data_IF_826180905909
#
_entry.id   IF_826180905909
#
_cell.length_a   1.000
_cell.length_b   1.000
_cell.length_c   1.000
_cell.angle_alpha   90.00
_cell.angle_beta   90.00
_cell.angle_gamma   90.00
#
_symmetry.space_group_name_H-M   'P 1'
#
loop_
_entity.id
_entity.type
_entity.pdbx_description
1 polymer ?
#
# COMPACT_ATOMS: atom_id res chain seq x y z
N UNK A 1 -81.30 1.79 29.45
CA UNK A 1 -80.42 2.38 28.50
C UNK A 1 -79.60 3.02 28.69
N UNK A 2 -78.29 2.64 28.21
CA UNK A 2 -76.52 2.94 27.85
C UNK A 2 -77.03 4.74 28.42
N UNK A 3 -76.02 4.71 29.25
CA UNK A 3 -76.02 6.57 29.11
C UNK A 3 -75.08 6.85 27.87
N UNK A 4 -75.22 8.01 27.28
CA UNK A 4 -74.59 9.14 26.36
C UNK A 4 -72.88 8.97 26.80
N UNK A 5 -72.09 9.21 27.76
CA UNK A 5 -71.30 9.08 28.07
C UNK A 5 -70.44 7.14 28.08
N UNK A 6 -70.92 6.61 28.30
CA UNK A 6 -70.85 4.70 28.14
C UNK A 6 -70.91 4.76 26.61
N UNK A 7 -71.55 5.23 25.70
CA UNK A 7 -71.99 4.86 24.13
C UNK A 7 -70.41 5.64 23.68
N UNK A 8 -70.11 6.80 24.36
CA UNK A 8 -69.09 7.25 23.45
C UNK A 8 -67.61 6.49 23.81
N UNK A 9 -67.31 6.00 25.20
CA UNK A 9 -65.99 5.18 25.90
C UNK A 9 -66.14 3.94 24.84
N UNK A 10 -67.55 3.41 24.37
CA UNK A 10 -67.14 2.03 23.50
C UNK A 10 -67.21 2.58 22.61
N UNK A 11 -66.89 3.65 21.60
CA UNK A 11 -66.66 3.85 20.10
C UNK A 11 -65.50 3.95 20.21
N UNK A 12 -64.74 4.50 20.99
CA UNK A 12 -63.22 5.38 21.06
C UNK A 12 -62.51 3.79 21.64
N UNK A 13 -63.05 3.11 22.48
CA UNK A 13 -62.92 1.58 22.43
C UNK A 13 -62.36 0.98 20.80
N UNK A 14 -63.41 0.78 20.32
CA UNK A 14 -63.50 0.02 19.14
C UNK A 14 -62.38 0.54 18.03
N UNK A 15 -62.54 2.56 17.81
CA UNK A 15 -61.35 3.10 16.90
C UNK A 15 -59.97 2.30 17.59
N UNK A 16 -59.65 2.35 19.04
CA UNK A 16 -58.30 2.15 19.33
C UNK A 16 -58.08 0.98 18.76
N UNK A 17 -59.09 -0.24 19.14
CA UNK A 17 -58.35 -1.62 18.58
C UNK A 17 -58.74 -1.70 17.36
N UNK A 18 -59.44 -1.19 16.35
CA UNK A 18 -58.93 -1.26 15.57
C UNK A 18 -57.44 -0.28 14.53
N UNK A 19 -57.17 0.92 15.23
CA UNK A 19 -56.09 0.93 15.22
C UNK A 19 -54.56 0.12 15.17
N UNK A 20 -54.97 -0.63 15.92
CA UNK A 20 -54.06 -1.86 16.75
C UNK A 20 -53.71 -2.68 15.62
N UNK A 21 -55.19 -3.10 15.28
CA UNK A 21 -54.87 -4.31 14.62
C UNK A 21 -54.13 -3.81 13.04
N UNK A 22 -54.80 -2.86 12.88
CA UNK A 22 -54.39 -2.23 11.16
C UNK A 22 -52.41 -2.22 11.73
N UNK A 23 -51.81 -1.29 12.64
CA UNK A 23 -50.48 -1.51 13.09
C UNK A 23 -49.62 -2.80 13.17
N UNK A 24 -50.41 -3.78 13.60
CA UNK A 24 -50.35 -4.98 13.72
C UNK A 24 -49.87 -6.06 12.12
N UNK A 25 -51.29 -5.80 11.51
CA UNK A 25 -50.94 -6.05 10.43
C UNK A 25 -49.57 -5.27 8.71
N UNK A 26 -49.68 -4.16 9.23
CA UNK A 26 -48.41 -3.62 8.71
C UNK A 26 -47.40 -4.14 9.04
N UNK A 27 -47.12 -3.78 10.42
CA UNK A 27 -45.72 -4.71 11.07
C UNK A 27 -45.44 -5.85 10.81
N UNK A 28 -46.68 -7.03 10.79
CA UNK A 28 -46.41 -7.92 10.10
C UNK A 28 -46.17 -8.59 8.85
N UNK A 29 -46.83 -7.69 7.69
CA UNK A 29 -46.68 -7.32 6.42
C UNK A 29 -45.38 -7.14 6.05
N UNK A 30 -44.73 -6.27 6.75
CA UNK A 30 -43.09 -5.32 6.32
C UNK A 30 -42.04 -6.88 7.05
N UNK A 31 -42.24 -7.43 7.99
CA UNK A 31 -41.83 -8.68 8.54
C UNK A 31 -41.71 -9.82 7.77
N UNK A 32 -42.70 -9.54 6.85
CA UNK A 32 -42.88 -10.87 6.10
C UNK A 32 -42.37 -10.72 4.30
N UNK A 33 -42.30 -9.45 3.96
CA UNK A 33 -41.93 -9.09 3.04
C UNK A 33 -40.38 -8.65 2.88
N UNK A 34 -39.91 -8.64 4.00
CA UNK A 34 -39.07 -8.96 4.97
C UNK A 34 -38.10 -10.02 4.58
N UNK A 35 -38.61 -10.79 4.92
CA UNK A 35 -38.15 -12.24 5.14
C UNK A 35 -38.32 -13.30 3.33
N UNK A 36 -39.25 -12.81 2.72
CA UNK A 36 -39.49 -13.22 1.47
C UNK A 36 -38.66 -12.12 0.06
N UNK A 37 -38.53 -11.17 0.72
CA UNK A 37 -37.06 -10.75 -0.60
C UNK A 37 -36.04 -11.55 0.52
N UNK A 38 -35.47 -11.09 1.39
CA UNK A 38 -34.16 -12.43 1.80
C UNK A 38 -33.90 -13.87 1.08
N UNK A 39 -35.26 -14.11 1.13
CA UNK A 39 -35.10 -15.49 0.97
C UNK A 39 -35.00 -16.24 -0.57
N UNK A 40 -35.73 -15.06 -1.61
CA UNK A 40 -34.76 -14.73 -3.23
C UNK A 40 -33.53 -14.35 -3.46
N UNK A 41 -33.36 -13.61 -2.29
CA UNK A 41 -31.97 -12.75 -2.59
C UNK A 41 -30.53 -13.62 -1.88
N UNK A 42 -30.36 -14.52 -1.07
CA UNK A 42 -30.04 -15.27 -0.50
C UNK A 42 -29.32 -16.25 -1.50
N UNK A 43 -30.27 -16.94 -2.46
CA UNK A 43 -29.77 -17.77 -3.41
C UNK A 43 -28.77 -17.05 -4.17
N UNK A 44 -29.63 -16.06 -4.74
CA UNK A 44 -29.01 -15.17 -5.58
C UNK A 44 -27.56 -14.16 -5.47
N UNK A 45 -27.30 -13.96 -3.89
CA UNK A 45 -26.36 -13.69 -3.67
C UNK A 45 -24.79 -14.91 -3.46
N UNK A 46 -25.74 -16.10 -3.12
CA UNK A 46 -24.54 -17.29 -3.27
C UNK A 46 -23.67 -17.59 -4.54
N UNK A 47 -25.05 -17.78 -5.25
CA UNK A 47 -24.44 -17.46 -6.24
C UNK A 47 -23.47 -16.58 -7.36
N UNK A 48 -23.83 -15.21 -7.06
CA UNK A 48 -23.06 -14.31 -7.67
C UNK A 48 -21.42 -14.51 -6.61
N UNK A 49 -21.35 -14.31 -5.51
CA UNK A 49 -20.51 -15.14 -4.85
C UNK A 49 -19.36 -15.92 -5.35
N UNK A 50 -20.09 -17.23 -5.67
CA UNK A 50 -18.90 -18.15 -6.46
C UNK A 50 -18.47 -18.32 -7.82
N UNK A 51 -19.74 -16.78 -8.52
CA UNK A 51 -18.31 -16.28 -9.63
C UNK A 51 -17.40 -15.49 -9.32
N UNK A 52 -17.15 -15.11 -7.87
CA UNK A 52 -15.66 -13.68 -7.45
C UNK A 52 -15.00 -14.64 -7.14
N UNK A 53 -13.88 -14.96 -7.31
CA UNK A 53 -12.74 -15.28 -7.04
C UNK A 53 -12.07 -14.59 -5.58
N UNK A 54 -11.28 -15.54 -4.08
CA UNK A 54 -11.04 -14.74 -3.60
C UNK A 54 -10.12 -14.11 -3.81
N UNK A 55 -9.52 -12.54 -3.32
CA UNK A 55 -8.99 -11.79 -3.21
C UNK A 55 -7.71 -12.39 -2.88
N UNK A 56 -6.06 -12.08 -3.60
CA UNK A 56 -5.11 -12.20 -2.72
C UNK A 56 -4.02 -10.84 -3.27
N UNK A 57 -3.31 -10.42 -2.46
CA UNK A 57 -2.64 -9.10 -2.45
C UNK A 57 -1.38 -9.79 -2.16
N UNK A 58 -0.56 -9.33 -3.16
CA UNK A 58 1.10 -9.15 -3.67
C UNK A 58 1.05 -8.27 -4.68
N UNK A 59 1.61 -6.51 -4.15
CA UNK A 59 2.29 -5.66 -4.92
C UNK A 59 2.98 -5.07 -5.45
N UNK A 60 3.96 -6.58 -5.33
CA UNK A 60 5.14 -6.39 -6.59
C UNK A 60 4.56 -7.34 -7.82
N UNK A 61 3.54 -8.31 -7.77
CA UNK A 61 3.63 -9.14 -8.71
C UNK A 61 2.02 -8.57 -9.30
N UNK A 62 2.15 -7.48 -8.59
CA UNK A 62 0.73 -6.37 -9.25
C UNK A 62 -0.80 -7.02 -9.17
N UNK A 63 -0.64 -7.82 -7.92
CA UNK A 63 -2.11 -8.86 -7.66
C UNK A 63 -2.83 -7.78 -6.69
N UNK A 64 -3.46 -6.56 -7.05
CA UNK A 64 -3.69 -5.43 -6.30
C UNK A 64 -5.56 -5.53 -5.80
N UNK A 65 -5.75 -4.76 -5.16
CA UNK A 65 -7.46 -4.67 -5.23
C UNK A 65 -7.94 -3.97 -5.93
N UNK A 66 -7.17 -2.99 -6.88
CA UNK A 66 -7.97 -2.64 -7.73
C UNK A 66 -7.67 -3.66 -8.97
N UNK A 67 -6.87 -4.21 -9.14
CA UNK A 67 -6.76 -5.54 -10.68
C UNK A 67 -7.94 -6.34 -10.52
N UNK A 68 -7.98 -6.72 -9.21
CA UNK A 68 -8.70 -7.93 -8.91
C UNK A 68 -10.21 -7.16 -9.01
N UNK A 69 -10.36 -6.10 -8.63
CA UNK A 69 -12.02 -5.33 -8.75
C UNK A 69 -12.06 -5.26 -9.94
N UNK A 70 -10.85 -4.90 -11.07
CA UNK A 70 -11.43 -4.66 -12.41
C UNK A 70 -11.92 -5.82 -13.46
N UNK A 71 -11.48 -7.13 -12.70
CA UNK A 71 -11.62 -8.49 -12.81
C UNK A 71 -13.48 -8.65 -12.96
N UNK A 72 -13.80 -8.11 -12.00
CA UNK A 72 -15.44 -8.58 -11.41
C UNK A 72 -16.13 -6.88 -11.49
N UNK A 73 -15.52 -6.56 -12.23
CA UNK A 73 -16.53 -4.92 -11.88
C UNK A 73 -17.57 -5.09 -12.48
N UNK A 74 -17.92 -5.65 -13.59
CA UNK A 74 -19.33 -6.02 -14.13
C UNK A 74 -20.04 -6.80 -13.12
N UNK A 75 -19.53 -7.98 -12.83
CA UNK A 75 -20.42 -8.79 -11.62
C UNK A 75 -20.81 -8.06 -10.07
N UNK A 76 -19.96 -6.28 -10.11
CA UNK A 76 -20.70 -5.81 -9.07
C UNK A 76 -21.61 -4.86 -9.15
N UNK A 77 -21.32 -4.28 -10.46
CA UNK A 77 -22.23 -2.98 -10.93
C UNK A 77 -23.18 -3.60 -11.96
N UNK A 78 -23.33 -4.76 -12.44
CA UNK A 78 -24.54 -5.35 -13.10
C UNK A 78 -25.06 -6.47 -12.57
N UNK A 79 -24.69 -7.48 -11.63
CA UNK A 79 -25.15 -8.53 -11.51
C UNK A 79 -25.55 -8.67 -10.11
N UNK A 80 -24.99 -7.60 -9.43
CA UNK A 80 -25.23 -6.78 -8.00
C UNK A 80 -25.96 -5.70 -7.71
N UNK A 81 -26.35 -4.58 -8.82
CA UNK A 81 -26.61 -3.78 -9.09
C UNK A 81 -28.07 -3.83 -8.32
N UNK A 82 -29.20 -4.48 -8.39
CA UNK A 82 -30.42 -4.95 -7.30
C UNK A 82 -30.35 -5.20 -6.24
N UNK A 83 -28.64 -5.07 -5.74
CA UNK A 83 -28.62 -5.59 -3.98
C UNK A 83 -28.51 -4.20 -3.42
N UNK A 84 -29.18 -3.97 -2.03
CA UNK A 84 -28.57 -2.88 -1.36
C UNK A 84 -27.37 -2.49 -1.00
N UNK A 85 -26.94 -1.56 -0.63
CA UNK A 85 -25.85 -1.42 -0.94
C UNK A 85 -24.84 -2.04 0.03
N UNK A 86 -25.40 -2.21 1.29
CA UNK A 86 -24.86 -2.83 2.64
C UNK A 86 -24.82 -4.81 2.49
N UNK A 87 -25.36 -4.89 1.41
CA UNK A 87 -25.41 -6.30 0.59
C UNK A 87 -24.29 -6.22 -0.10
N UNK A 88 -24.03 -5.38 -0.78
CA UNK A 88 -22.83 -5.30 -1.82
C UNK A 88 -21.63 -5.03 -1.27
N UNK A 89 -21.48 -4.02 -0.23
CA UNK A 89 -20.21 -4.47 1.31
C UNK A 89 -20.40 -5.69 1.27
N UNK A 90 -21.21 -6.30 1.68
CA UNK A 90 -21.48 -7.48 2.36
C UNK A 90 -20.43 -8.66 1.74
N UNK A 91 -20.55 -8.70 0.05
CA UNK A 91 -20.69 -9.55 -0.68
C UNK A 91 -18.47 -9.49 -0.84
N UNK A 92 -18.62 -8.35 -0.92
CA UNK A 92 -17.12 -7.84 -1.38
C UNK A 92 -16.54 -7.77 -0.39
N UNK A 93 -16.60 -7.58 0.89
CA UNK A 93 -15.54 -7.79 2.55
C UNK A 93 -15.92 -9.65 2.44
N UNK A 94 -17.00 -10.47 2.49
CA UNK A 94 -16.58 -11.78 2.22
C UNK A 94 -15.83 -12.63 0.91
N UNK A 95 -15.28 -11.73 0.53
CA UNK A 95 -13.84 -12.29 -0.36
C UNK A 95 -12.65 -12.12 -0.21
N UNK A 96 -12.26 -11.36 0.73
CA UNK A 96 -11.61 -10.91 1.66
C UNK A 96 -10.85 -12.17 2.17
N UNK A 97 -9.20 -12.87 2.59
CA UNK A 97 -8.93 -13.66 3.45
C UNK A 97 -9.12 -12.64 4.91
N UNK A 98 -9.16 -13.54 5.57
CA UNK A 98 -9.07 -13.35 7.29
C UNK A 98 -8.31 -12.27 7.46
N UNK A 99 -6.63 -12.62 7.09
CA UNK A 99 -5.68 -11.71 7.23
C UNK A 99 -5.89 -10.05 6.82
N UNK A 100 -6.59 -10.27 5.49
CA UNK A 100 -6.81 -8.37 4.57
C UNK A 100 -7.91 -7.73 5.12
N UNK A 101 -9.06 -8.79 5.68
CA UNK A 101 -9.87 -8.31 6.35
C UNK A 101 -9.52 -7.75 7.34
N UNK A 102 -8.92 -8.19 8.43
CA UNK A 102 -8.71 -7.57 9.61
C UNK A 102 -7.88 -6.46 9.42
N UNK A 103 -6.90 -6.44 8.51
CA UNK A 103 -6.18 -5.51 7.87
C UNK A 103 -6.75 -4.13 7.80
N UNK A 104 -8.13 -4.39 7.03
CA UNK A 104 -9.25 -2.97 6.32
C UNK A 104 -10.11 -3.06 7.62
N UNK A 105 -10.28 -3.79 8.28
CA UNK A 105 -11.12 -3.35 9.54
C UNK A 105 -10.48 -2.36 10.81
N UNK A 106 -9.07 -2.34 10.48
CA UNK A 106 -8.23 -1.57 12.23
C UNK A 106 -8.15 -0.65 10.97
N UNK A 107 -8.29 -0.53 9.86
CA UNK A 107 -7.65 0.59 9.39
C UNK A 107 -9.16 1.78 8.91
N UNK A 108 -10.50 1.28 9.28
CA UNK A 108 -11.43 2.45 9.34
C UNK A 108 -11.97 2.21 10.56
N UNK A 109 -11.20 1.64 11.70
CA UNK A 109 -11.61 2.68 12.63
C UNK A 109 -11.76 4.10 13.24
N UNK A 110 -12.47 4.51 13.68
CA UNK A 110 -13.56 3.73 14.51
C UNK A 110 -14.74 3.55 14.02
N UNK A 111 -14.90 3.50 12.57
CA UNK A 111 -16.40 2.79 12.02
C UNK A 111 -16.23 1.61 12.03
N UNK A 112 -17.40 0.97 12.17
CA UNK A 112 -17.79 -0.19 12.04
C UNK A 112 -17.35 -0.52 10.03
N UNK A 113 -16.63 -1.89 9.73
CA UNK A 113 -16.28 -2.23 8.49
C UNK A 113 -17.93 -2.29 7.60
N UNK A 114 -18.81 -2.50 8.02
CA UNK A 114 -20.41 -2.48 7.31
C UNK A 114 -21.29 -0.99 7.18
N UNK A 115 -20.34 0.14 8.01
CA UNK A 115 -21.03 1.23 8.05
C UNK A 115 -20.89 2.45 7.01
N UNK A 116 -19.49 1.57 5.98
CA UNK A 116 -19.48 2.21 4.69
C UNK A 116 -20.32 2.23 3.97
N UNK A 117 -20.28 3.08 2.58
CA UNK A 117 -21.45 3.00 1.07
C UNK A 117 -20.36 1.58 0.32
N UNK A 118 -20.61 1.40 -0.43
CA UNK A 118 -19.95 0.49 -1.31
C UNK A 118 -18.52 0.78 -2.03
N UNK A 119 -19.13 2.25 -2.34
CA UNK A 119 -18.60 3.21 -3.20
C UNK A 119 -16.72 3.65 -1.72
N UNK A 120 -17.17 3.42 -1.36
CA UNK A 120 -16.04 4.46 0.05
C UNK A 120 -15.40 3.25 0.41
N UNK A 121 -16.29 2.04 0.53
CA UNK A 121 -15.68 0.40 0.50
C UNK A 121 -14.51 0.43 -0.38
N UNK A 122 -14.95 0.07 -1.34
CA UNK A 122 -14.44 -0.33 -2.88
C UNK A 122 -13.09 0.90 -2.97
N UNK A 123 -13.28 2.56 -2.71
CA UNK A 123 -12.01 3.39 -2.74
C UNK A 123 -11.20 3.19 -1.45
N UNK A 124 -11.94 2.74 -0.11
CA UNK A 124 -10.89 2.33 0.80
C UNK A 124 -9.52 1.11 1.06
N UNK A 125 -10.44 0.16 -0.12
CA UNK A 125 -9.70 -1.27 -0.31
C UNK A 125 -8.64 -1.16 -1.47
N UNK A 126 -8.97 0.13 -2.62
CA UNK A 126 -8.38 0.46 -3.21
C UNK A 126 -6.66 1.28 -3.02
N UNK A 127 -6.91 1.83 -1.71
CA UNK A 127 -6.01 2.67 -1.20
C UNK A 127 -5.12 1.66 -0.57
N UNK A 128 -5.77 0.74 0.65
CA UNK A 128 -4.73 0.06 1.38
C UNK A 128 -4.33 -1.56 1.14
N UNK A 129 -5.03 -1.55 -0.52
CA UNK A 129 -4.22 -2.72 -0.89
C UNK A 129 -3.88 -1.80 -2.62
N UNK A 130 -3.41 -0.95 -2.53
CA UNK A 130 -2.38 -0.34 -3.62
C UNK A 130 -1.40 -1.02 -3.19
N UNK A 131 -0.64 -0.53 -5.01
CA UNK A 131 0.65 -0.82 -5.36
C UNK A 131 1.66 -0.15 -4.45
N UNK A 132 2.94 -0.55 -3.26
CA UNK A 132 3.55 -0.02 -2.30
C UNK A 132 4.95 0.74 -3.17
N UNK A 133 4.79 -0.01 -4.92
CA UNK A 133 6.54 0.99 -5.30
C UNK A 133 5.67 2.78 -5.77
N UNK A 134 6.92 3.32 -5.64
CA UNK A 134 6.68 4.52 -6.06
C UNK A 134 6.79 4.44 -7.60
N UNK A 135 6.24 5.85 -8.09
CA UNK A 135 6.19 6.11 -9.09
C UNK A 135 7.38 5.74 -10.19
N UNK A 136 8.79 6.56 -9.42
CA UNK A 136 10.00 6.36 -9.96
C UNK A 136 10.34 4.74 -9.70
N UNK A 137 10.33 3.93 -8.55
CA UNK A 137 10.12 2.28 -9.22
C UNK A 137 9.71 1.81 -10.16
N UNK A 138 8.44 2.09 -10.28
CA UNK A 138 7.81 1.62 -11.28
C UNK A 138 8.17 2.20 -12.90
N UNK A 139 8.72 3.01 -13.17
CA UNK A 139 9.69 3.76 -13.91
C UNK A 139 10.80 2.83 -14.23
N UNK A 140 11.93 2.61 -13.03
CA UNK A 140 12.93 2.30 -13.19
C UNK A 140 12.90 0.55 -13.19
N UNK A 141 11.57 -0.83 -12.99
CA UNK A 141 11.61 -1.22 -12.95
C UNK A 141 11.16 -1.83 -14.93
N UNK A 142 11.09 -1.03 -15.32
CA UNK A 142 9.99 -0.88 -16.57
C UNK A 142 11.34 -1.22 -17.66
N UNK A 143 12.33 0.38 -17.08
CA UNK A 143 13.91 0.33 -17.70
C UNK A 143 15.12 -0.76 -17.63
N UNK A 144 14.61 -1.54 -16.32
CA UNK A 144 15.15 -2.97 -16.24
C UNK A 144 14.49 -3.82 -17.14
N UNK A 145 13.49 -3.75 -17.69
CA UNK A 145 13.10 -5.34 -18.11
C UNK A 145 13.57 -6.00 -18.90
N UNK A 146 13.33 -7.33 -19.00
CA UNK A 146 14.11 -8.72 -19.81
C UNK A 146 13.61 -9.42 -19.40
N UNK A 147 13.67 -9.82 -20.76
CA UNK A 147 13.05 -11.45 -20.79
C UNK A 147 13.31 -12.80 -20.28
N UNK A 148 12.57 -13.32 -19.47
CA UNK A 148 13.00 -14.53 -18.73
C UNK A 148 12.89 -15.54 -19.77
N UNK A 149 14.66 -16.57 -20.00
CA UNK A 149 14.25 -17.42 -20.68
C UNK A 149 13.16 -18.60 -21.02
N UNK A 150 12.75 -18.77 -20.07
CA UNK A 150 11.43 -19.42 -19.78
C UNK A 150 10.24 -19.29 -20.39
N UNK A 151 10.35 -17.73 -20.48
CA UNK A 151 8.57 -17.10 -20.82
C UNK A 151 8.43 -17.56 -22.38
N UNK A 152 7.09 -17.70 -22.86
CA UNK A 152 6.59 -17.32 -24.15
C UNK A 152 6.55 -15.92 -24.47
N UNK A 153 6.96 -15.72 -26.00
CA UNK A 153 6.65 -14.32 -26.13
C UNK A 153 5.27 -13.94 -25.88
N UNK A 154 4.97 -14.27 -25.67
CA UNK A 154 3.16 -13.73 -25.81
C UNK A 154 3.14 -12.95 -24.06
N UNK A 155 3.80 -13.57 -22.95
CA UNK A 155 3.54 -13.75 -21.90
C UNK A 155 4.45 -12.59 -21.84
N UNK A 156 5.47 -12.31 -22.46
CA UNK A 156 6.62 -11.49 -22.21
C UNK A 156 5.99 -10.15 -23.00
N UNK A 157 5.28 -10.39 -23.90
CA UNK A 157 4.70 -9.13 -24.65
C UNK A 157 3.91 -8.83 -23.65
N UNK A 158 3.12 -9.63 -23.23
CA UNK A 158 1.61 -8.76 -22.20
C UNK A 158 3.09 -8.22 -21.09
N UNK A 159 3.74 -8.58 -20.31
CA UNK A 159 4.65 -8.37 -19.23
C UNK A 159 4.93 -6.82 -19.67
N UNK A 160 5.23 -6.27 -21.03
CA UNK A 160 6.10 -5.20 -21.51
C UNK A 160 4.83 -4.17 -21.53
N UNK A 161 3.47 -4.64 -21.83
CA UNK A 161 2.12 -3.75 -21.85
C UNK A 161 2.07 -3.33 -20.53
N UNK A 162 1.89 -4.51 -19.82
CA UNK A 162 1.67 -3.75 -18.65
C UNK A 162 2.73 -3.14 -17.71
N UNK A 163 3.93 -3.43 -18.26
CA UNK A 163 5.13 -2.07 -17.56
C UNK A 163 4.97 -0.60 -18.21
N UNK A 164 4.67 -0.77 -19.32
CA UNK A 164 4.81 0.62 -20.15
C UNK A 164 3.48 1.03 -19.60
N UNK A 165 2.00 0.79 -20.05
CA UNK A 165 0.87 1.10 -18.69
C UNK A 165 1.43 1.45 -17.65
N UNK A 166 1.68 0.94 -16.79
CA UNK A 166 2.58 1.42 -15.41
C UNK A 166 3.12 2.84 -15.35
N UNK A 167 4.09 2.75 -16.02
CA UNK A 167 5.36 3.68 -16.56
C UNK A 167 4.47 5.07 -16.53
N UNK A 168 3.58 4.98 -17.46
CA UNK A 168 2.57 6.46 -17.53
C UNK A 168 3.41 7.35 -18.55
N UNK A 169 3.97 6.91 -19.21
CA UNK A 169 4.69 7.36 -20.89
C UNK A 169 4.62 8.90 -21.43
N UNK A 170 2.92 8.59 -21.45
CA UNK A 170 2.20 9.96 -21.88
C UNK A 170 2.37 11.43 -20.71
N UNK A 171 2.42 11.07 -19.14
CA UNK A 171 2.21 11.61 -18.27
C UNK A 171 4.37 12.51 -18.03
N UNK A 172 5.13 11.61 -19.16
CA UNK A 172 6.50 11.46 -18.78
C UNK A 172 7.02 13.03 -19.50
N UNK A 173 7.79 13.94 -19.05
CA UNK A 173 8.47 15.20 -19.72
C UNK A 173 9.66 14.08 -20.66
N UNK A 174 10.69 14.90 -21.68
CA UNK A 174 11.77 14.32 -22.18
C UNK A 174 12.74 14.51 -21.37
N UNK A 175 12.81 15.39 -20.56
CA UNK A 175 13.77 15.83 -19.63
C UNK A 175 13.85 14.52 -18.37
N UNK A 176 12.55 14.76 -18.10
CA UNK A 176 12.70 13.55 -16.92
C UNK A 176 12.95 12.07 -17.23
N UNK A 177 12.82 12.12 -18.25
CA UNK A 177 12.99 10.60 -19.16
C UNK A 177 14.74 10.56 -19.02
N UNK A 178 15.37 12.00 -19.78
CA UNK A 178 16.87 11.59 -19.44
C UNK A 178 17.33 12.04 -18.11
N UNK A 179 16.92 12.08 -17.43
CA UNK A 179 16.95 12.21 -15.77
C UNK A 179 16.95 10.83 -15.21
N UNK A 180 16.03 10.00 -15.50
CA UNK A 180 15.60 8.71 -15.47
C UNK A 180 16.99 7.54 -16.18
N UNK A 181 17.53 8.30 -17.36
CA UNK A 181 18.45 7.54 -18.28
C UNK A 181 20.13 7.72 -16.85
N UNK A 182 20.32 8.95 -16.65
CA UNK A 182 21.33 9.22 -15.50
C UNK A 182 21.42 8.66 -14.99
N UNK A 183 20.39 8.29 -13.62
CA UNK A 183 20.09 7.70 -12.82
C UNK A 183 20.30 6.75 -12.83
N UNK A 184 20.14 6.06 -13.73
CA UNK A 184 19.52 4.47 -14.06
C UNK A 184 21.31 4.10 -15.39
N UNK A 185 22.05 5.03 -15.06
CA UNK A 185 23.75 4.75 -15.84
C UNK A 185 24.25 4.29 -14.41
N UNK A 186 24.09 4.85 -13.28
CA UNK A 186 25.08 5.09 -12.40
C UNK A 186 24.59 3.99 -11.34
N UNK A 187 25.46 2.14 -12.43
CA UNK A 187 25.25 1.12 -11.85
C UNK A 187 26.26 0.72 -10.52
N UNK A 188 27.80 1.27 -10.34
CA UNK A 188 28.57 1.23 -9.36
C UNK A 188 28.21 1.31 -8.06
N UNK A 189 28.19 0.43 -7.25
CA UNK A 189 27.51 0.16 -5.80
C UNK A 189 28.68 1.51 -4.79
N UNK A 190 29.84 2.08 -5.70
CA UNK A 190 30.31 3.93 -5.19
C UNK A 190 28.90 5.07 -5.23
N UNK A 191 28.21 5.04 -6.67
CA UNK A 191 27.31 5.61 -6.22
C UNK A 191 25.91 5.03 -5.81
N UNK A 192 25.85 4.38 -4.89
CA UNK A 192 24.55 4.09 -3.87
C UNK A 192 23.94 5.14 -3.52
N UNK A 193 24.84 6.00 -2.67
CA UNK A 193 24.35 6.75 -1.53
C UNK A 193 23.70 8.29 -2.64
N UNK A 194 24.83 8.47 -3.67
CA UNK A 194 24.44 9.65 -4.75
C UNK A 194 23.27 9.06 -5.36
N UNK A 195 22.57 8.41 -6.08
CA UNK A 195 21.06 7.72 -6.65
C UNK A 195 20.56 7.89 -5.63
N UNK A 196 20.30 7.68 -4.29
CA UNK A 196 19.43 7.73 -3.44
C UNK A 196 18.77 9.25 -3.83
N UNK A 197 20.28 10.06 -3.18
CA UNK A 197 20.09 12.18 -3.02
C UNK A 197 19.07 12.71 -4.55
N UNK A 198 19.68 11.41 -5.50
CA UNK A 198 19.18 12.09 -7.04
C UNK A 198 17.80 12.06 -7.55
N UNK A 199 17.27 10.39 -6.92
CA UNK A 199 15.99 9.85 -6.60
C UNK A 199 15.44 10.96 -6.06
N UNK A 200 15.52 12.04 -5.33
CA UNK A 200 14.59 12.40 -3.93
C UNK A 200 14.35 13.50 -4.77
N UNK A 201 15.38 14.11 -6.09
CA UNK A 201 15.23 15.19 -6.56
C UNK A 201 13.90 15.16 -7.98
N UNK A 202 14.12 13.95 -8.24
CA UNK A 202 13.64 13.77 -9.21
C UNK A 202 12.13 13.65 -9.43
N UNK A 203 11.70 13.09 -7.85
CA UNK A 203 10.45 12.90 -7.02
C UNK A 203 10.03 14.28 -6.70
N UNK A 204 10.73 15.17 -6.29
CA UNK A 204 10.30 16.25 -5.81
C UNK A 204 10.22 17.64 -7.02
N UNK A 205 10.83 17.47 -7.92
CA UNK A 205 10.74 18.45 -8.84
C UNK A 205 10.83 18.03 -10.60
N UNK A 206 9.49 18.48 -10.80
CA UNK A 206 8.87 17.96 -11.96
C UNK A 206 10.02 18.75 -13.56
N UNK A 207 10.46 19.69 -13.15
CA UNK A 207 11.28 20.75 -13.85
C UNK A 207 12.73 20.22 -13.67
N UNK A 208 13.08 19.25 -13.30
CA UNK A 208 14.31 19.24 -12.94
C UNK A 208 14.82 18.34 -14.50
N UNK A 209 16.65 19.47 -14.49
CA UNK A 209 16.73 18.71 -15.87
C UNK A 209 18.22 18.00 -15.66
N UNK A 210 18.40 17.34 -16.62
CA UNK A 210 19.78 16.33 -16.31
C UNK A 210 21.55 17.21 -16.01
N UNK A 211 21.42 18.19 -16.39
CA UNK A 211 22.61 18.44 -15.85
C UNK A 211 22.04 19.45 -14.05
N UNK A 212 21.28 19.81 -13.69
CA UNK A 212 21.43 20.02 -12.40
C UNK A 212 21.73 18.73 -11.44
N UNK A 213 20.93 17.73 -11.86
CA UNK A 213 21.59 16.05 -11.26
C UNK A 213 23.03 16.21 -11.29
N UNK A 214 23.85 16.41 -12.76
CA UNK A 214 25.27 16.49 -12.66
C UNK A 214 26.12 17.26 -12.15
N UNK A 215 25.35 18.56 -11.55
CA UNK A 215 26.32 19.50 -10.51
C UNK A 215 25.62 18.99 -9.28
N UNK A 216 24.56 18.22 -9.09
CA UNK A 216 24.62 17.88 -7.58
C UNK A 216 25.41 16.82 -7.38
N UNK A 217 25.66 15.80 -8.61
CA UNK A 217 26.41 14.44 -8.18
C UNK A 217 27.74 15.01 -7.64
N UNK A 218 28.34 15.83 -8.95
CA UNK A 218 29.75 16.43 -8.25
C UNK A 218 29.75 16.99 -7.34
N UNK A 219 29.15 18.00 -6.77
CA UNK A 219 28.81 18.39 -5.47
C UNK A 219 28.50 17.24 -4.26
N UNK A 220 27.93 16.86 -4.45
CA UNK A 220 27.91 14.77 -3.31
C UNK A 220 29.55 14.34 -3.37
N UNK A 221 29.79 13.81 -4.57
CA UNK A 221 31.01 13.75 -4.44
C UNK A 221 31.99 14.39 -3.86
N UNK A 222 32.32 15.97 -4.12
CA UNK A 222 33.22 16.71 -3.22
C UNK A 222 32.78 16.45 -2.04
N UNK A 223 31.86 16.81 -1.33
CA UNK A 223 31.40 16.73 -0.12
C UNK A 223 31.76 15.40 0.72
N UNK A 224 31.87 14.16 -0.11
CA UNK A 224 32.00 12.87 0.61
C UNK A 224 33.67 12.50 0.99
N UNK A 225 34.37 13.41 0.01
CA UNK A 225 35.72 13.37 -0.19
C UNK A 225 36.33 14.19 0.95
N UNK A 226 35.52 15.85 1.19
CA UNK A 226 35.61 16.43 2.09
C UNK A 226 35.53 15.94 3.84
N UNK A 227 34.42 15.25 3.78
CA UNK A 227 33.65 14.49 5.07
C UNK A 227 35.16 13.66 5.13
N UNK A 228 35.42 12.36 4.65
CA UNK A 228 36.56 11.72 4.88
C UNK A 228 37.69 12.41 5.27
N UNK A 229 38.24 13.17 4.87
CA UNK A 229 39.12 14.57 5.42
C UNK A 229 39.04 15.08 6.92
N UNK A 230 37.62 15.10 7.06
CA UNK A 230 37.33 15.22 8.61
C UNK A 230 37.06 14.05 9.68
N UNK A 231 37.02 12.78 9.28
CA UNK A 231 37.05 11.58 10.12
C UNK A 231 38.66 11.18 9.94
N UNK A 232 39.46 10.97 9.24
CA UNK A 232 40.78 11.06 8.89
C UNK A 232 41.40 11.89 10.30
N UNK A 233 41.23 13.21 10.06
CA UNK A 233 41.73 13.92 11.13
C UNK A 233 41.43 13.61 12.73
N UNK A 234 40.84 12.36 12.84
CA UNK A 234 40.57 12.50 14.47
C UNK A 234 40.96 11.09 14.96
N UNK A 235 42.48 10.46 13.76
CA UNK A 235 42.69 9.61 14.26
C UNK A 235 44.49 9.85 14.33
N UNK A 236 44.51 11.35 14.26
CA UNK A 236 46.12 11.58 14.64
C UNK A 236 46.54 12.78 15.28
N UNK A 237 45.34 12.95 16.39
CA UNK A 237 45.21 13.51 17.90
C UNK A 237 45.80 13.07 18.95
N UNK A 238 46.29 11.64 18.61
CA UNK A 238 46.24 10.36 19.48
C UNK A 238 48.17 10.45 19.91
N UNK A 239 49.18 11.08 19.89
CA UNK A 239 50.29 11.59 19.52
C UNK A 239 50.92 12.41 21.23
N UNK A 240 50.45 11.87 21.85
CA UNK A 240 51.85 12.59 23.16
C UNK A 240 52.55 12.92 23.20
N UNK A 241 52.85 13.95 24.01
CA UNK A 241 54.49 14.53 24.26
C UNK A 241 55.43 13.80 24.84
N UNK A 242 56.47 13.23 24.53
CA UNK A 242 57.43 12.65 24.66
C UNK A 242 58.16 13.13 25.57
N UNK A 243 57.88 12.99 27.07
CA UNK A 243 59.40 13.32 27.97
C UNK A 243 60.83 12.68 27.45
N UNK A 244 61.80 13.41 28.46
CA UNK A 244 63.28 12.90 28.48
C UNK A 244 63.42 12.48 29.44
N UNK A 245 63.71 11.42 29.78
CA UNK A 245 63.98 10.31 30.77
C UNK A 245 65.91 10.26 31.30
N UNK A 246 66.35 10.90 32.18
CA UNK A 246 67.75 10.91 32.62
C UNK A 246 68.43 9.99 33.47
N UNK A 247 69.83 9.97 32.45
CA UNK A 247 70.44 8.90 32.95
C UNK A 247 70.94 8.61 34.44
N UNK A 248 70.92 7.55 35.12
CA UNK A 248 71.59 7.23 36.33
C UNK A 248 72.34 6.35 36.41
N UNK A 249 73.34 6.13 37.07
CA UNK A 249 74.44 4.85 37.11
C UNK A 249 74.65 3.62 37.91
N UNK A 250 74.96 2.56 37.10
CA UNK A 250 76.07 1.91 37.58
C UNK A 250 75.56 0.61 38.76
N UNK A 251 75.32 -0.53 39.03
CA UNK A 251 76.33 -1.27 39.75
C UNK A 251 76.57 -3.03 38.69
N UNK A 252 77.71 -3.37 38.78
CA UNK A 252 77.86 -4.74 38.17
C UNK A 252 77.43 -6.08 38.99
N UNK A 253 77.31 -6.79 38.07
CA UNK A 253 77.67 -8.46 38.40
C UNK A 253 77.43 -9.18 37.19
N UNK A 254 78.12 -9.87 36.03
CA UNK A 254 78.99 -11.38 36.07
C UNK A 254 78.11 -12.42 35.56
N UNK A 255 78.44 -12.65 34.69
CA UNK A 255 78.61 -13.76 33.48
C UNK A 255 77.64 -14.62 33.57
N UNK A 256 77.17 -15.46 31.92
CA UNK A 256 77.19 -16.80 31.71
C UNK A 256 77.25 -17.10 30.42
N UNK A 257 77.56 -17.91 29.46
CA UNK A 257 77.63 -18.22 28.25
C UNK A 257 76.90 -19.32 28.03
N UNK A 258 76.54 -19.18 27.07
CA UNK A 258 75.92 -20.51 25.50
C UNK A 258 74.52 -19.83 24.93
N UNK A 259 74.99 -19.98 23.60
CA UNK A 259 75.95 -20.87 22.56
C UNK A 259 74.75 -21.77 22.09
N UNK A 260 74.64 -21.68 21.50
CA UNK A 260 74.11 -22.37 19.82
C UNK A 260 73.04 -21.42 19.01
N UNK A 261 73.29 -21.62 17.69
CA UNK A 261 73.49 -22.14 16.40
C UNK A 261 71.61 -22.14 16.03
#
# INVERSE_FOLDING_TARGET
>A
MATPEQLAILLETQEHLQQQLMELQVTQQDSAKTQHWMERLIPSIDSISNSISEFTYDAENGLTFESWFKRYEDVFKVDAASLPDDARVRLLLRKLPAALHDKYAKYVLPKHPRGFTFKETVDTLTKVFAPQSSLFNVRYQCLRLTKNPIDDIIVYTGLVNQHCERFRLKELSEEQFRCLIFVRGLQSPSDADFRIRLLQMIECDPKLNVHDLAEEYQRLKSLKHDAGLVENVSTVASLGPKQPECLRPGVFTIIDLKGRR
#
